data_IF_231539919658
#
_entry.id   IF_231539919658
#
_cell.length_a   1.000
_cell.length_b   1.000
_cell.length_c   1.000
_cell.angle_alpha   90.00
_cell.angle_beta   90.00
_cell.angle_gamma   90.00
#
_symmetry.space_group_name_H-M   'P 1'
#
loop_
_entity.id
_entity.type
_entity.pdbx_description
1 polymer ?
#
# COMPACT_ATOMS: atom_id res chain seq x y z
N UNK A 1 -29.48 11.45 20.34
CA UNK A 1 -28.20 10.93 20.74
C UNK A 1 -28.21 9.37 20.64
N UNK A 2 -29.16 8.33 20.54
CA UNK A 2 -29.68 6.96 19.88
C UNK A 2 -29.36 6.67 18.74
N UNK A 3 -29.73 8.00 17.75
CA UNK A 3 -29.52 7.70 16.05
C UNK A 3 -28.21 7.60 15.37
N UNK A 4 -27.52 8.48 16.12
CA UNK A 4 -25.81 9.11 16.07
C UNK A 4 -25.22 7.53 16.67
N UNK A 5 -25.53 7.33 18.04
CA UNK A 5 -24.78 5.94 18.68
C UNK A 5 -25.33 4.84 17.75
N UNK A 6 -26.17 4.24 17.05
CA UNK A 6 -26.26 3.38 16.70
C UNK A 6 -25.81 3.85 14.98
N UNK A 7 -25.14 4.58 14.34
CA UNK A 7 -24.61 5.14 13.35
C UNK A 7 -23.15 4.37 13.31
N UNK A 8 -22.51 5.44 14.81
CA UNK A 8 -21.32 5.06 15.13
C UNK A 8 -20.69 3.62 15.64
N UNK A 9 -21.94 2.57 15.56
CA UNK A 9 -21.42 1.11 16.31
C UNK A 9 -21.98 0.59 15.02
N UNK A 10 -22.27 0.63 13.72
CA UNK A 10 -22.32 -0.07 12.60
C UNK A 10 -21.39 0.30 11.64
N UNK A 11 -21.56 2.00 11.40
CA UNK A 11 -20.81 2.04 9.97
C UNK A 11 -19.46 2.21 10.26
N UNK A 12 -18.87 2.68 11.87
CA UNK A 12 -17.31 2.87 12.22
C UNK A 12 -17.00 1.65 12.16
N UNK A 13 -17.15 0.57 12.86
CA UNK A 13 -16.52 -0.72 12.30
C UNK A 13 -16.11 -1.17 11.27
N UNK A 14 -16.85 -1.08 10.32
CA UNK A 14 -17.41 -1.91 9.26
C UNK A 14 -15.77 -0.93 7.93
N UNK A 15 -16.03 0.29 8.20
CA UNK A 15 -14.51 0.96 7.98
C UNK A 15 -13.17 0.99 8.51
N UNK A 16 -13.42 0.34 9.67
CA UNK A 16 -12.09 -0.15 10.48
C UNK A 16 -11.74 -1.63 10.41
N UNK A 17 -13.12 -2.39 9.54
CA UNK A 17 -12.19 -3.61 9.42
C UNK A 17 -11.63 -3.62 7.72
N UNK A 18 -12.19 -2.85 6.93
CA UNK A 18 -11.76 -2.66 5.95
C UNK A 18 -10.67 -2.28 5.36
N UNK A 19 -10.61 -1.00 6.28
CA UNK A 19 -9.14 -0.71 6.42
C UNK A 19 -8.19 -1.35 7.09
N UNK A 20 -8.28 -2.17 7.92
CA UNK A 20 -7.02 -3.44 8.12
C UNK A 20 -7.29 -4.40 7.32
N UNK A 21 -8.48 -4.87 6.78
CA UNK A 21 -7.98 -5.85 5.50
C UNK A 21 -7.37 -5.17 4.50
N UNK A 22 -7.46 -3.75 3.96
CA UNK A 22 -6.95 -3.88 3.05
C UNK A 22 -5.16 -3.51 3.65
N UNK A 23 -4.84 -2.86 4.54
CA UNK A 23 -3.78 -3.08 5.30
C UNK A 23 -3.10 -3.89 5.16
N UNK A 24 -3.60 -5.99 5.21
CA UNK A 24 -3.03 -6.68 5.33
C UNK A 24 -2.83 -6.95 4.22
N UNK A 25 -3.61 -6.73 2.92
CA UNK A 25 -3.76 -7.44 1.74
C UNK A 25 -2.35 -6.77 1.26
N UNK A 26 -2.28 -5.34 1.43
CA UNK A 26 -1.38 -4.59 0.56
C UNK A 26 0.11 -4.77 1.07
N UNK A 27 0.06 -5.71 2.86
CA UNK A 27 1.42 -5.47 3.50
C UNK A 27 1.73 -7.41 3.00
N UNK A 28 0.99 -8.31 2.08
CA UNK A 28 0.97 -9.30 1.92
C UNK A 28 2.22 -9.55 0.63
N UNK A 29 1.46 -8.30 -0.04
CA UNK A 29 2.12 -7.67 -1.83
C UNK A 29 3.28 -7.46 -1.37
N UNK A 30 3.43 -6.47 -0.41
CA UNK A 30 4.78 -6.18 0.15
C UNK A 30 5.76 -7.13 0.39
N UNK A 31 5.21 -8.35 1.59
CA UNK A 31 6.37 -9.23 1.71
C UNK A 31 6.53 -10.09 1.27
N UNK A 32 5.82 -10.42 0.02
CA UNK A 32 5.75 -11.98 -1.10
C UNK A 32 6.94 -11.31 -1.77
N UNK A 33 6.78 -9.96 -2.13
CA UNK A 33 7.68 -9.14 -3.76
C UNK A 33 9.10 -9.54 -2.66
N UNK A 34 9.35 -8.55 -1.28
CA UNK A 34 10.43 -8.60 -1.14
C UNK A 34 11.08 -10.16 -0.74
N UNK A 35 10.30 -10.88 -0.43
CA UNK A 35 10.82 -12.27 0.08
C UNK A 35 11.22 -13.26 -1.23
N UNK A 36 10.43 -12.88 -2.52
CA UNK A 36 11.28 -13.31 -3.55
C UNK A 36 12.57 -12.40 -4.39
N UNK A 37 13.02 -11.30 -3.78
CA UNK A 37 13.75 -10.02 -4.18
C UNK A 37 13.42 -9.45 -5.29
N UNK A 38 11.92 -9.10 -5.74
CA UNK A 38 11.10 -7.88 -6.42
C UNK A 38 11.43 -6.85 -5.00
N UNK A 39 11.89 -6.19 -6.24
CA UNK A 39 12.25 -4.41 -5.42
C UNK A 39 10.61 -3.70 -5.47
N UNK A 40 10.46 -2.96 -4.45
CA UNK A 40 9.52 -2.71 -3.87
C UNK A 40 9.98 -0.96 -3.99
N UNK A 41 9.19 -0.44 -5.19
CA UNK A 41 9.52 1.05 -5.19
C UNK A 41 8.95 1.69 -4.39
N UNK A 42 7.10 1.50 -3.84
CA UNK A 42 6.70 2.36 -2.68
C UNK A 42 5.72 1.56 -2.22
N UNK A 43 5.74 1.40 -0.71
CA UNK A 43 4.81 1.14 -0.59
C UNK A 43 3.85 1.94 0.35
N UNK A 44 2.55 2.07 -0.20
CA UNK A 44 1.56 3.49 0.42
C UNK A 44 0.16 2.80 1.21
N UNK A 45 -0.25 2.94 2.35
CA UNK A 45 -1.15 2.85 3.30
C UNK A 45 -1.77 4.37 2.78
N UNK A 46 -3.43 4.20 2.33
CA UNK A 46 -4.07 5.11 1.55
C UNK A 46 -3.46 5.55 0.23
N UNK A 47 -4.72 6.53 -0.60
CA UNK A 47 -4.44 7.17 -1.64
C UNK A 47 -4.25 8.16 -1.47
N UNK A 48 -4.35 9.01 -2.78
CA UNK A 48 -3.78 10.48 -3.09
C UNK A 48 -2.65 11.28 -2.04
N UNK A 49 -2.97 12.57 -1.67
CA UNK A 49 -2.01 13.50 -1.00
C UNK A 49 -1.10 12.90 0.07
N UNK A 50 0.35 12.23 0.01
CA UNK A 50 0.87 11.55 0.65
C UNK A 50 1.26 12.65 2.08
N UNK A 51 0.63 12.28 3.54
CA UNK A 51 0.97 13.16 4.76
C UNK A 51 2.37 12.84 5.27
N UNK A 52 2.70 11.50 5.21
CA UNK A 52 3.81 11.36 5.81
C UNK A 52 4.81 10.41 4.61
N UNK A 53 6.06 10.73 4.43
CA UNK A 53 6.71 9.54 3.60
C UNK A 53 8.13 9.33 4.16
N UNK A 54 8.75 8.28 4.18
CA UNK A 54 10.18 7.81 4.50
C UNK A 54 10.43 7.14 3.71
N UNK A 55 11.87 6.88 3.09
CA UNK A 55 12.31 5.96 2.36
C UNK A 55 14.06 5.02 2.65
N UNK A 56 13.92 3.70 2.55
CA UNK A 56 14.63 3.04 3.28
C UNK A 56 14.57 1.92 2.48
N UNK A 57 16.46 2.19 1.89
CA UNK A 57 16.68 0.94 0.60
C UNK A 57 15.71 1.45 -0.39
N UNK A 58 15.12 0.69 -1.01
CA UNK A 58 14.66 0.92 -2.46
C UNK A 58 13.22 1.15 -2.13
N UNK A 59 12.29 0.81 -1.29
CA UNK A 59 11.74 1.47 -0.54
C UNK A 59 11.06 2.60 -0.29
N UNK A 60 9.98 3.09 -0.74
CA UNK A 60 9.47 4.85 0.24
C UNK A 60 8.26 4.62 0.67
N UNK A 61 7.90 4.52 1.52
CA UNK A 61 6.66 4.10 2.60
C UNK A 61 6.07 5.42 2.77
N UNK A 62 4.67 5.29 2.45
CA UNK A 62 4.55 6.07 2.70
C UNK A 62 2.83 6.22 3.56
N UNK A 63 2.06 7.35 4.12
CA UNK A 63 1.37 7.38 4.49
C UNK A 63 0.42 8.86 3.65
N UNK A 64 -1.16 8.44 3.14
CA UNK A 64 -1.56 9.03 1.94
C UNK A 64 -2.85 9.70 3.20
N UNK A 65 -3.70 10.53 2.16
CA UNK A 65 -4.78 11.18 3.13
C UNK A 65 -6.37 10.40 3.10
N UNK A 66 -6.23 9.74 2.11
CA UNK A 66 -7.26 8.92 2.10
C UNK A 66 -6.63 7.15 2.83
N UNK A 67 -7.51 6.95 3.41
CA UNK A 67 -7.30 5.79 4.34
C UNK A 67 -7.69 4.58 3.74
N UNK A 68 -8.98 4.77 3.14
CA UNK A 68 -9.41 3.68 2.88
C UNK A 68 -9.02 3.41 1.41
N UNK A 69 -7.75 2.48 1.34
CA UNK A 69 -7.45 2.24 0.86
C UNK A 69 -5.43 1.41 0.59
N UNK A 70 -4.48 1.50 -0.45
CA UNK A 70 -3.27 1.39 -0.47
C UNK A 70 -2.85 0.77 -1.93
N UNK A 71 -1.17 0.78 -1.90
CA UNK A 71 -0.88 0.11 -3.11
C UNK A 71 0.89 0.06 -2.90
N UNK A 72 0.87 -1.24 -3.52
CA UNK A 72 2.50 -1.62 -3.61
C UNK A 72 2.99 -1.41 -4.80
N UNK A 73 3.75 -0.20 -5.30
CA UNK A 73 4.29 -0.71 -6.56
C UNK A 73 5.97 -1.36 -6.60
N UNK A 74 5.55 -1.84 -7.27
CA UNK A 74 6.94 -3.03 -7.61
C UNK A 74 7.70 -2.64 -8.96
N UNK A 75 9.23 -2.78 -8.56
CA UNK A 75 9.79 -2.33 -10.31
C UNK A 75 9.47 -3.32 -11.18
N UNK A 76 8.93 -2.48 -12.48
CA UNK A 76 8.61 -3.18 -13.68
C UNK A 76 7.30 -3.51 -13.92
N UNK A 77 6.36 -3.34 -12.63
CA UNK A 77 4.93 -2.51 -12.83
C UNK A 77 4.89 -1.81 -14.06
N UNK A 78 5.53 -0.84 -14.23
CA UNK A 78 5.28 0.28 -15.68
C UNK A 78 5.84 -0.39 -17.03
N UNK A 79 4.86 -0.50 -17.72
CA UNK A 79 4.79 -1.71 -19.06
C UNK A 79 5.84 -0.28 -20.15
N UNK A 80 6.03 0.73 -19.91
CA UNK A 80 6.48 1.48 -20.30
C UNK A 80 7.84 1.73 -20.33
N UNK A 81 8.57 1.23 -19.16
CA UNK A 81 9.61 1.57 -19.09
C UNK A 81 10.41 0.30 -19.36
N UNK A 82 11.89 0.47 -20.18
CA UNK A 82 12.71 -0.23 -20.41
C UNK A 82 13.13 -0.85 -19.31
N UNK A 83 13.68 -2.58 -18.61
CA UNK A 83 14.54 -2.42 -17.90
C UNK A 83 16.00 -3.66 -18.54
N UNK A 84 17.13 -2.74 -17.68
CA UNK A 84 17.97 -2.88 -18.25
C UNK A 84 18.24 -4.42 -17.77
N UNK A 85 19.02 -5.31 -18.49
CA UNK A 85 18.75 -6.77 -18.63
C UNK A 85 19.31 -7.11 -16.84
N UNK A 86 20.57 -6.24 -16.29
CA UNK A 86 21.32 -7.16 -15.22
C UNK A 86 20.07 -6.53 -13.99
N UNK A 87 19.13 -5.80 -14.17
CA UNK A 87 18.00 -5.35 -13.64
C UNK A 87 16.95 -5.95 -13.02
N UNK A 88 16.26 -7.28 -14.56
CA UNK A 88 15.06 -7.68 -14.72
C UNK A 88 14.96 -8.58 -13.68
N UNK A 89 16.20 -9.29 -12.94
CA UNK A 89 16.06 -9.96 -11.80
C UNK A 89 15.49 -9.24 -10.52
N UNK A 90 15.44 -8.28 -10.32
CA UNK A 90 14.21 -7.43 -9.39
C UNK A 90 13.02 -6.84 -10.09
N UNK A 91 12.55 -7.29 -11.23
CA UNK A 91 11.66 -6.81 -11.69
C UNK A 91 10.29 -7.85 -10.83
N UNK A 92 8.90 -7.45 -10.91
CA UNK A 92 8.33 -8.04 -11.23
C UNK A 92 7.57 -8.64 -12.49
#
# INVERSE_FOLDING_TARGET
MQFIHSILTTIGPFFLLLGVLIFVHEFGHFIVAKFFGVRVEVFSLGFGKKILQYKKGDTTYCLSLIPLGGYVKMYGDDPNKEIPKEEQQFSF
#
